data_IF_190363344083
#
_entry.id   IF_190363344083
#
_cell.length_a   1.000
_cell.length_b   1.000
_cell.length_c   1.000
_cell.angle_alpha   90.00
_cell.angle_beta   90.00
_cell.angle_gamma   90.00
#
_symmetry.space_group_name_H-M   'P 1'
#
loop_
_entity.id
_entity.type
_entity.pdbx_description
1 polymer ?
#
# COMPACT_ATOMS: atom_id res chain seq x y z
N UNK A 1 -6.07 -5.54 -6.54
CA UNK A 1 -4.99 -4.41 -6.25
C UNK A 1 -4.75 -5.48 -5.15
N UNK A 2 -5.21 -5.09 -4.06
CA UNK A 2 -4.62 -5.51 -2.68
C UNK A 2 -4.01 -7.20 -2.92
N UNK A 3 -5.15 -8.40 -3.08
CA UNK A 3 -5.05 -10.02 -3.26
C UNK A 3 -3.87 -9.77 -4.07
N UNK A 4 -3.03 -8.94 -5.21
CA UNK A 4 -2.21 -9.28 -5.84
C UNK A 4 -0.94 -8.88 -5.50
N UNK A 5 -0.90 -7.59 -4.83
CA UNK A 5 -0.17 -6.82 -4.56
C UNK A 5 0.88 -7.79 -2.99
N UNK A 6 -0.57 -8.74 -2.03
CA UNK A 6 -0.13 -9.14 -1.06
C UNK A 6 0.51 -10.52 -1.52
N UNK A 7 -0.47 -11.61 -1.98
CA UNK A 7 -0.19 -12.77 -2.11
C UNK A 7 0.33 -13.31 -3.40
N UNK A 8 -0.01 -12.67 -4.44
CA UNK A 8 0.90 -13.16 -5.75
C UNK A 8 2.17 -12.26 -5.57
N UNK A 9 2.51 -11.45 -5.33
CA UNK A 9 3.54 -10.55 -4.68
C UNK A 9 4.64 -11.41 -3.96
N UNK A 10 4.26 -11.33 -3.04
CA UNK A 10 4.95 -13.29 -1.88
C UNK A 10 4.79 -14.14 -2.17
N UNK A 11 4.05 -14.84 -3.00
CA UNK A 11 4.13 -16.11 -3.31
C UNK A 11 4.89 -16.01 -4.47
N UNK A 12 5.30 -15.29 -5.47
CA UNK A 12 6.54 -14.98 -6.14
C UNK A 12 7.95 -14.70 -5.93
N UNK A 13 7.76 -14.36 -4.63
CA UNK A 13 8.97 -14.03 -3.69
C UNK A 13 9.56 -15.42 -2.78
N UNK A 14 8.64 -15.99 -2.91
CA UNK A 14 9.22 -16.95 -2.30
C UNK A 14 9.43 -18.10 -3.37
N UNK A 15 8.99 -18.52 -4.39
CA UNK A 15 9.28 -19.51 -5.36
C UNK A 15 10.64 -18.77 -6.31
N UNK A 16 10.94 -17.55 -6.16
CA UNK A 16 12.33 -17.26 -6.73
C UNK A 16 13.40 -17.45 -5.75
N UNK A 17 13.35 -16.82 -4.35
CA UNK A 17 13.99 -17.27 -3.43
C UNK A 17 14.33 -19.04 -3.18
N UNK A 18 13.43 -19.76 -3.33
CA UNK A 18 13.20 -20.95 -3.12
C UNK A 18 13.84 -22.07 -4.81
N UNK A 19 13.94 -20.95 -5.62
CA UNK A 19 14.73 -21.61 -6.94
C UNK A 19 16.50 -20.76 -6.89
N UNK A 20 16.84 -19.73 -6.00
CA UNK A 20 18.00 -19.75 -5.93
C UNK A 20 18.32 -20.86 -4.88
N UNK A 21 17.82 -21.14 -4.05
CA UNK A 21 18.62 -22.09 -2.88
C UNK A 21 18.16 -21.69 -1.50
N UNK A 22 17.33 -20.42 -1.50
CA UNK A 22 17.27 -19.80 0.12
C UNK A 22 16.22 -20.45 0.29
N UNK A 23 16.56 -20.85 1.71
CA UNK A 23 15.52 -21.91 2.40
C UNK A 23 14.06 -21.01 2.88
N UNK A 24 13.00 -20.83 2.49
CA UNK A 24 11.79 -20.19 2.58
C UNK A 24 11.89 -19.82 4.28
N UNK A 25 11.00 -18.53 4.55
CA UNK A 25 10.33 -18.25 5.75
C UNK A 25 9.36 -19.57 6.02
N UNK A 26 9.35 -20.08 7.32
CA UNK A 26 8.22 -21.09 8.22
C UNK A 26 7.08 -20.33 7.84
N UNK A 27 5.63 -20.96 7.19
CA UNK A 27 4.97 -20.52 7.41
C UNK A 27 3.99 -19.98 9.16
N UNK A 28 4.41 -19.08 9.94
CA UNK A 28 3.60 -18.64 10.76
C UNK A 28 1.96 -19.27 11.34
N UNK A 29 0.82 -20.09 11.58
CA UNK A 29 0.05 -19.78 11.78
C UNK A 29 -0.58 -18.83 12.04
N UNK A 30 -1.78 -17.93 11.47
CA UNK A 30 -1.84 -16.93 12.14
C UNK A 30 -2.84 -17.40 13.30
N UNK A 31 -3.20 -16.88 14.40
CA UNK A 31 -3.70 -17.11 15.40
C UNK A 31 -5.28 -16.77 14.88
N UNK A 32 -6.40 -17.65 14.96
CA UNK A 32 -7.81 -17.26 14.78
C UNK A 32 -8.49 -17.12 16.34
N UNK A 33 -7.93 -16.82 16.77
CA UNK A 33 -8.09 -16.01 18.26
C UNK A 33 -8.98 -14.51 18.17
N UNK A 34 -10.37 -14.48 17.57
CA UNK A 34 -10.92 -13.26 17.70
C UNK A 34 -10.88 -12.69 18.78
N UNK A 35 -10.22 -11.44 19.13
CA UNK A 35 -10.91 -10.25 20.26
C UNK A 35 -12.55 -9.95 20.12
N UNK A 36 -13.30 -9.48 21.19
CA UNK A 36 -14.39 -8.56 21.16
C UNK A 36 -14.36 -7.52 20.27
N UNK A 37 -13.38 -6.57 20.42
CA UNK A 37 -13.31 -5.35 20.14
C UNK A 37 -12.87 -5.57 18.48
N UNK A 38 -12.30 -6.78 17.62
CA UNK A 38 -11.77 -7.37 16.41
C UNK A 38 -13.06 -7.44 15.51
N UNK A 39 -14.15 -8.75 16.65
CA UNK A 39 -15.45 -8.88 16.14
C UNK A 39 -15.88 -7.81 16.21
N UNK A 40 -15.90 -6.55 16.92
CA UNK A 40 -16.78 -5.45 16.96
C UNK A 40 -16.44 -4.76 15.42
N UNK A 41 -15.20 -4.39 15.03
CA UNK A 41 -14.64 -3.90 13.77
C UNK A 41 -15.33 -4.34 12.43
N UNK A 42 -14.99 -6.11 13.25
CA UNK A 42 -15.78 -7.06 11.44
C UNK A 42 -16.96 -6.44 11.34
N UNK A 43 -18.19 -6.69 12.40
CA UNK A 43 -19.19 -6.48 11.82
C UNK A 43 -19.73 -4.93 11.01
N UNK A 44 -19.26 -4.06 11.41
CA UNK A 44 -19.11 -2.46 10.98
C UNK A 44 -18.68 -2.79 9.85
N UNK A 45 -17.92 -3.63 9.44
CA UNK A 45 -17.48 -3.55 7.81
C UNK A 45 -16.04 -2.84 7.93
N UNK A 46 -15.12 -2.93 9.19
CA UNK A 46 -13.73 -2.25 9.04
C UNK A 46 -13.08 -3.14 9.56
N UNK A 47 -11.78 -2.66 8.14
CA UNK A 47 -10.75 -3.50 7.66
C UNK A 47 -9.64 -3.63 9.12
N UNK A 48 -9.20 -4.53 9.78
CA UNK A 48 -8.19 -4.89 10.76
C UNK A 48 -6.96 -5.15 9.94
N UNK A 49 -5.44 -4.25 10.54
CA UNK A 49 -4.59 -3.58 10.23
C UNK A 49 -3.66 -4.22 11.12
N UNK A 50 -4.24 -4.20 12.29
CA UNK A 50 -3.23 -4.24 13.58
C UNK A 50 -2.13 -5.55 13.98
N UNK A 51 -2.25 -6.67 13.06
CA UNK A 51 -1.75 -7.61 13.05
C UNK A 51 -0.28 -7.10 12.08
N UNK A 52 0.76 -7.33 12.44
CA UNK A 52 2.02 -6.75 12.42
C UNK A 52 2.96 -7.97 11.25
N UNK A 53 2.21 -7.41 9.61
CA UNK A 53 2.68 -8.45 8.71
C UNK A 53 3.16 -7.74 7.42
N UNK A 54 4.41 -9.08 7.55
CA UNK A 54 5.34 -8.18 5.77
C UNK A 54 4.29 -8.18 4.93
N UNK A 55 2.89 -9.01 4.85
CA UNK A 55 2.13 -9.01 3.11
C UNK A 55 1.23 -7.51 3.13
N UNK A 56 1.22 -6.93 4.58
CA UNK A 56 0.15 -5.09 4.24
C UNK A 56 1.68 -4.15 3.79
N UNK A 57 3.01 -4.21 3.81
CA UNK A 57 4.35 -3.53 3.40
C UNK A 57 3.94 -3.15 1.90
N UNK A 58 3.59 -4.20 1.18
CA UNK A 58 3.70 -3.70 -0.54
C UNK A 58 2.13 -2.97 -0.55
N UNK A 59 1.30 -3.32 -0.46
CA UNK A 59 -0.02 -2.33 -0.37
C UNK A 59 -0.31 -1.11 0.02
N UNK A 60 0.34 -0.85 1.12
CA UNK A 60 0.80 0.21 1.72
C UNK A 60 1.81 1.52 0.49
N UNK A 61 2.61 0.44 0.49
CA UNK A 61 3.84 1.43 -0.40
C UNK A 61 3.11 2.12 -1.75
N UNK A 62 2.25 0.73 -2.38
CA UNK A 62 1.83 1.27 -3.68
C UNK A 62 0.07 2.01 -3.38
N UNK A 63 -0.16 2.26 -2.03
CA UNK A 63 -1.33 3.12 -1.56
C UNK A 63 -0.55 4.22 -1.62
N UNK A 64 0.31 4.74 -0.71
CA UNK A 64 1.17 5.81 -0.86
C UNK A 64 1.44 6.28 -1.84
N UNK A 65 1.96 5.55 -3.02
CA UNK A 65 2.79 6.18 -4.21
C UNK A 65 1.63 6.83 -4.99
N UNK A 66 0.61 5.71 -5.44
CA UNK A 66 -0.35 6.54 -5.89
C UNK A 66 -1.17 7.86 -5.50
N UNK A 67 -1.03 7.80 -4.20
CA UNK A 67 -1.61 8.99 -3.02
C UNK A 67 -0.96 10.45 -3.57
N UNK A 68 0.62 9.99 -3.77
CA UNK A 68 1.76 10.82 -3.75
C UNK A 68 1.17 11.63 -5.48
N UNK A 69 0.94 10.54 -6.26
CA UNK A 69 1.37 10.87 -7.80
C UNK A 69 0.06 11.54 -8.24
N UNK A 70 -1.09 11.07 -7.28
CA UNK A 70 -2.40 11.87 -7.89
C UNK A 70 -2.55 13.13 -7.26
N UNK A 71 -2.16 13.50 -5.88
CA UNK A 71 -1.88 14.69 -5.11
C UNK A 71 -0.93 15.68 -6.43
N UNK A 72 0.23 15.16 -6.66
CA UNK A 72 1.05 15.68 -7.87
C UNK A 72 0.44 16.25 -8.83
N UNK A 73 -0.41 15.06 -10.21
CA UNK A 73 -0.70 15.12 -10.84
C UNK A 73 -2.37 16.58 -10.46
N UNK A 74 -2.84 16.60 -9.27
CA UNK A 74 -3.74 17.19 -9.37
C UNK A 74 -3.00 18.82 -8.94
N UNK A 75 -2.27 19.10 -8.24
CA UNK A 75 -1.48 20.21 -8.34
C UNK A 75 -0.77 20.80 -9.99
N UNK A 76 -0.24 19.62 -10.69
CA UNK A 76 -0.08 20.19 -12.03
C UNK A 76 -1.16 20.54 -12.75
N UNK A 77 -2.23 19.79 -12.43
CA UNK A 77 -3.48 20.67 -13.59
C UNK A 77 -3.84 22.05 -13.23
N UNK A 78 -3.85 22.10 -12.01
CA UNK A 78 -3.95 23.55 -11.17
C UNK A 78 -3.19 24.28 -11.63
N UNK A 79 -1.94 24.52 -11.76
CA UNK A 79 -0.94 25.29 -12.10
C UNK A 79 -1.11 25.70 -13.69
N UNK A 80 -1.71 24.90 -14.54
CA UNK A 80 -1.84 25.46 -15.78
C UNK A 80 -0.92 24.96 -17.17
N UNK A 81 -0.29 23.67 -16.50
CA UNK A 81 0.80 23.51 -17.85
C UNK A 81 -0.30 22.27 -19.01
N UNK A 82 -0.66 23.62 -19.46
CA UNK A 82 -1.46 23.22 -20.59
C UNK A 82 -1.19 22.09 -21.49
N UNK A 83 0.00 21.56 -22.02
CA UNK A 83 0.53 20.38 -22.39
C UNK A 83 0.50 19.39 -21.96
N UNK A 84 0.31 19.52 -20.60
CA UNK A 84 0.66 18.14 -19.26
C UNK A 84 -0.83 17.79 -18.90
N UNK A 85 -2.10 18.66 -19.50
CA UNK A 85 -3.42 18.85 -18.22
C UNK A 85 -4.29 17.57 -19.11
N UNK A 86 -4.05 17.96 -20.65
CA UNK A 86 -4.63 17.08 -21.97
C UNK A 86 -4.49 15.22 -21.28
N UNK A 87 -3.33 15.38 -21.52
CA UNK A 87 -2.99 13.72 -21.45
C UNK A 87 -2.95 13.11 -19.75
N UNK A 88 -2.90 13.94 -18.65
CA UNK A 88 -3.09 13.43 -17.65
C UNK A 88 -4.31 13.32 -17.39
N UNK A 89 -5.85 13.48 -17.95
CA UNK A 89 -6.81 13.88 -17.37
C UNK A 89 -7.01 12.25 -16.71
N UNK A 90 -6.81 11.08 -17.78
CA UNK A 90 -7.37 9.53 -17.62
C UNK A 90 -6.16 9.26 -17.10
N UNK A 91 -5.27 9.58 -16.97
CA UNK A 91 -4.31 9.18 -15.58
C UNK A 91 -5.29 9.43 -14.60
N UNK A 92 -4.98 10.41 -14.03
CA UNK A 92 -5.83 11.22 -12.98
C UNK A 92 -7.24 10.53 -12.13
N UNK A 93 -7.81 9.91 -13.22
CA UNK A 93 -9.07 9.59 -13.15
C UNK A 93 -8.72 7.87 -12.44
N UNK A 94 -8.05 7.34 -13.32
CA UNK A 94 -7.61 5.88 -13.03
C UNK A 94 -6.94 5.95 -11.36
N UNK A 95 -5.82 7.10 -11.45
CA UNK A 95 -5.26 7.29 -10.03
C UNK A 95 -6.13 7.56 -8.65
N UNK A 96 -7.21 8.57 -9.32
CA UNK A 96 -8.05 8.52 -8.56
C UNK A 96 -9.11 7.35 -7.81
N UNK A 97 -9.55 6.37 -8.77
CA UNK A 97 -10.05 5.40 -8.85
C UNK A 97 -9.09 4.13 -7.81
N UNK A 98 -8.17 4.29 -8.20
CA UNK A 98 -6.92 3.80 -6.84
C UNK A 98 -7.30 4.14 -5.75
N UNK A 99 -6.52 5.22 -5.67
CA UNK A 99 -7.04 6.11 -4.24
C UNK A 99 -8.04 5.54 -3.40
N UNK A 100 -9.31 5.77 -4.14
CA UNK A 100 -10.56 5.43 -3.41
C UNK A 100 -10.51 4.09 -3.30
N UNK A 101 -9.73 3.29 -3.63
CA UNK A 101 -9.59 1.73 -3.59
C UNK A 101 -9.05 1.41 -1.51
N UNK A 102 -8.31 2.03 -1.73
CA UNK A 102 -6.85 2.39 -1.24
C UNK A 102 -7.43 3.40 0.61
N UNK A 103 -8.41 3.86 0.38
CA UNK A 103 -9.16 4.51 1.33
C UNK A 103 -8.88 3.75 2.92
N UNK A 104 -9.42 2.39 3.09
CA UNK A 104 -9.19 2.01 3.92
C UNK A 104 -7.60 1.28 4.95
N UNK A 105 -6.92 2.22 4.01
CA UNK A 105 -4.89 1.81 4.30
C UNK A 105 -5.06 3.55 4.73
N UNK A 106 -5.41 4.46 3.95
CA UNK A 106 -5.29 5.85 4.42
C UNK A 106 -5.80 5.76 5.72
N UNK A 107 -6.53 5.69 6.13
CA UNK A 107 -7.70 5.47 7.07
C UNK A 107 -7.02 4.48 8.28
N UNK A 108 -6.64 3.70 7.90
CA UNK A 108 -5.27 2.55 9.11
C UNK A 108 -3.97 3.63 9.68
N UNK A 109 -3.58 4.65 8.85
CA UNK A 109 -1.97 5.32 8.85
C UNK A 109 -2.38 6.65 9.58
N UNK A 110 -3.26 6.86 8.71
CA UNK A 110 -3.61 8.73 9.37
C UNK A 110 -4.71 8.63 10.25
N UNK A 111 -5.91 8.14 10.20
CA UNK A 111 -7.02 8.28 10.96
C UNK A 111 -7.66 7.83 11.77
N UNK A 112 -6.67 6.45 12.12
CA UNK A 112 -6.98 5.66 13.19
C UNK A 112 -6.24 5.57 14.47
N UNK A 113 -6.83 5.13 15.39
CA UNK A 113 -6.40 5.45 16.82
C UNK A 113 -6.18 4.57 17.64
N UNK A 114 -7.51 3.25 17.22
CA UNK A 114 -7.22 1.96 17.64
C UNK A 114 -6.77 0.66 17.24
N UNK A 115 -6.91 -0.42 18.32
CA UNK A 115 -6.17 -1.32 18.12
C UNK A 115 -5.77 -2.07 16.36
N UNK A 116 -6.41 -1.55 15.85
CA UNK A 116 -6.86 -2.19 14.40
C UNK A 116 -5.95 -1.04 13.26
N UNK A 117 -5.23 -0.46 13.75
CA UNK A 117 -4.49 0.32 13.39
C UNK A 117 -3.40 -0.16 12.39
N UNK A 118 -2.77 0.38 11.00
CA UNK A 118 -1.87 0.06 10.84
C UNK A 118 -0.97 -0.11 11.53
N UNK A 119 -0.01 -1.18 12.00
CA UNK A 119 1.57 -0.62 12.53
C UNK A 119 2.29 -0.11 12.26
N UNK A 120 3.03 0.71 12.88
CA UNK A 120 3.94 1.80 12.56
C UNK A 120 5.23 1.49 11.92
N UNK A 121 5.71 0.34 12.45
CA UNK A 121 6.61 -0.73 12.27
C UNK A 121 6.57 -0.45 10.25
N UNK A 122 5.48 -1.53 10.17
CA UNK A 122 4.80 -1.44 8.41
C UNK A 122 4.78 0.12 7.30
N UNK A 123 4.43 1.19 8.65
CA UNK A 123 4.47 1.99 7.61
C UNK A 123 5.69 3.09 7.89
N UNK A 124 7.02 2.68 8.55
CA UNK A 124 7.56 3.06 8.65
C UNK A 124 8.56 2.45 7.21
N UNK A 125 8.62 1.21 7.24
CA UNK A 125 8.91 0.35 5.92
C UNK A 125 8.61 0.81 4.74
N UNK A 126 7.23 0.76 4.79
CA UNK A 126 6.61 1.41 3.35
C UNK A 126 7.33 2.57 2.74
N UNK A 127 7.52 3.84 3.79
CA UNK A 127 7.78 4.97 3.57
C UNK A 127 8.92 4.89 3.12
N UNK A 128 10.09 4.25 3.50
CA UNK A 128 11.45 4.24 3.04
C UNK A 128 11.27 3.41 1.76
N UNK A 129 10.45 2.16 1.75
CA UNK A 129 10.59 1.69 0.13
C UNK A 129 9.91 2.84 -0.66
N UNK A 130 8.91 3.15 -0.47
CA UNK A 130 8.59 4.54 -1.52
C UNK A 130 9.14 5.54 -1.73
N UNK A 131 10.29 6.26 -0.52
CA UNK A 131 11.52 7.29 -0.96
C UNK A 131 12.30 6.55 -1.94
N UNK A 132 12.91 5.39 -1.66
CA UNK A 132 13.90 4.44 -2.48
C UNK A 132 13.29 4.51 -4.15
N UNK A 133 12.41 3.67 -4.16
CA UNK A 133 11.48 3.90 -5.16
C UNK A 133 11.47 5.08 -6.62
N UNK A 134 11.04 6.59 -5.67
CA UNK A 134 11.04 7.94 -6.09
C UNK A 134 12.52 7.93 -6.33
N UNK A 135 13.48 8.02 -5.43
CA UNK A 135 14.62 8.17 -5.82
C UNK A 135 15.60 7.41 -6.91
N UNK A 136 15.19 6.78 -7.31
CA UNK A 136 15.70 5.13 -8.55
C UNK A 136 15.08 5.97 -9.68
N UNK A 137 13.38 6.36 -9.70
CA UNK A 137 13.03 6.67 -10.63
C UNK A 137 13.46 8.28 -11.09
N UNK A 138 13.97 9.12 -9.93
CA UNK A 138 14.26 10.08 -10.26
C UNK A 138 16.11 10.43 -10.93
N UNK A 139 17.00 9.22 -10.67
CA UNK A 139 17.75 8.80 -11.26
C UNK A 139 18.16 8.37 -12.60
N UNK A 140 16.86 7.72 -12.97
CA UNK A 140 16.17 6.78 -14.26
C UNK A 140 16.01 7.73 -15.60
N UNK A 141 14.70 8.85 -14.86
CA UNK A 141 14.00 9.38 -15.78
C UNK A 141 14.50 11.06 -15.40
N UNK A 142 15.99 11.07 -15.44
CA UNK A 142 16.81 12.14 -15.78
C UNK A 142 17.09 12.57 -17.38
#
# INVERSE_FOLDING_TARGET
MIRSLSSFSFGTAEYLLKSIGLSTYGFAVTSKVVDDEQNKRYSRGVFEFGVSSPLFVLPTTAAIINLLSFIWGAISIYNGDRDVGESLLLQMLLAGCIVMKCFPIYEAIALRSDSGKMPAKITIFALFLTGTLYAIASIIFK
#
